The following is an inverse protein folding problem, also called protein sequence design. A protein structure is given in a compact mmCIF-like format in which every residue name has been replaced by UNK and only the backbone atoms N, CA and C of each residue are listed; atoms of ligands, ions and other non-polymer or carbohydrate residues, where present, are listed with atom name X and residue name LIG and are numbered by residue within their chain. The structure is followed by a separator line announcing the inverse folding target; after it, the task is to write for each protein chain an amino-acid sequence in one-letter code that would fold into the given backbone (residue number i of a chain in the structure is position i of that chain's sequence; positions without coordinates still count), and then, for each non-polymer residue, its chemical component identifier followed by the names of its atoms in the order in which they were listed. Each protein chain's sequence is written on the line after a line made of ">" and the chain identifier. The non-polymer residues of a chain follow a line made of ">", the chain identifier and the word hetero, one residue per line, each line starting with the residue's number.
data_IF_380938323537
#
_entry.id   IF_380938323537
#
_cell.length_a   1.000
_cell.length_b   1.000
_cell.length_c   1.000
_cell.angle_alpha   90.00
_cell.angle_beta   90.00
_cell.angle_gamma   90.00
#
_symmetry.space_group_name_H-M   'P 1'
#
loop_
_entity.id
_entity.type
_entity.pdbx_description
1 polymer ?
#
# COMPACT_ATOMS: atom_id res chain seq x y z
N UNK A 1 10.17 26.41 -1.67
CA UNK A 1 9.05 25.53 -1.43
C UNK A 1 8.73 24.28 -3.03
N UNK A 2 8.73 24.92 -3.70
CA UNK A 2 8.47 24.22 -5.10
C UNK A 2 9.58 23.43 -5.53
N UNK A 3 10.93 23.42 -4.96
CA UNK A 3 11.52 22.20 -4.93
C UNK A 3 11.70 20.86 -4.29
N UNK A 4 11.37 21.08 -2.40
CA UNK A 4 10.78 20.12 -1.72
C UNK A 4 9.20 19.50 -1.83
N UNK A 5 8.44 20.22 -3.02
CA UNK A 5 6.96 19.63 -3.21
C UNK A 5 7.13 18.76 -4.35
N UNK A 6 8.61 19.20 -5.28
CA UNK A 6 8.87 18.03 -6.26
C UNK A 6 9.61 16.82 -6.05
N UNK A 7 10.42 16.95 -5.07
CA UNK A 7 11.30 16.12 -4.38
C UNK A 7 10.48 15.40 -3.94
N UNK A 8 9.36 15.69 -3.09
CA UNK A 8 8.72 14.53 -2.14
C UNK A 8 7.46 13.75 -3.07
N UNK A 9 7.08 14.33 -4.19
CA UNK A 9 6.44 13.78 -5.64
C UNK A 9 7.13 13.11 -5.75
N UNK A 10 8.55 13.22 -6.27
CA UNK A 10 8.92 11.95 -7.19
C UNK A 10 9.10 10.81 -5.84
N UNK A 11 9.81 10.88 -4.59
CA UNK A 11 9.95 10.23 -3.54
C UNK A 11 8.41 9.18 -3.42
N UNK A 12 7.25 9.88 -3.81
CA UNK A 12 6.01 9.40 -3.82
C UNK A 12 5.77 8.11 -4.91
N UNK A 13 6.01 8.82 -6.29
CA UNK A 13 6.22 7.92 -7.19
C UNK A 13 7.37 6.73 -7.41
N UNK A 14 8.62 6.97 -6.56
CA UNK A 14 9.61 5.64 -6.18
C UNK A 14 8.74 4.52 -5.60
N UNK A 15 7.88 5.31 -4.26
CA UNK A 15 7.30 4.16 -3.59
C UNK A 15 6.10 3.19 -4.25
N UNK A 16 5.41 4.15 -5.05
CA UNK A 16 4.50 3.64 -5.90
C UNK A 16 5.40 2.55 -6.97
N UNK A 17 6.29 2.75 -7.56
CA UNK A 17 7.52 1.97 -8.23
C UNK A 17 7.49 0.66 -7.56
N UNK A 18 8.30 0.89 -6.67
CA UNK A 18 8.72 0.13 -5.18
C UNK A 18 7.56 -1.07 -4.81
N UNK A 19 5.98 -0.50 -4.64
CA UNK A 19 4.95 -1.36 -4.45
C UNK A 19 4.58 -2.37 -5.48
N UNK A 20 4.78 -1.89 -7.18
CA UNK A 20 5.01 -2.63 -7.59
C UNK A 20 5.69 -4.23 -8.05
N UNK A 21 6.83 -3.29 -7.74
CA UNK A 21 8.05 -4.17 -7.88
C UNK A 21 7.74 -5.36 -6.88
N UNK A 22 7.51 -4.93 -5.67
CA UNK A 22 7.58 -6.12 -4.34
C UNK A 22 6.45 -6.51 -5.47
N UNK A 23 5.30 -6.13 -5.45
CA UNK A 23 4.10 -7.33 -5.64
C UNK A 23 4.53 -8.34 -7.15
N UNK A 24 5.45 -8.23 -7.83
CA UNK A 24 6.06 -8.57 -8.84
C UNK A 24 7.35 -9.72 -8.34
N UNK A 25 7.69 -9.28 -7.60
CA UNK A 25 8.33 -10.12 -6.31
C UNK A 25 8.17 -11.27 -5.84
N UNK A 26 6.68 -11.07 -5.55
CA UNK A 26 5.33 -11.50 -4.25
C UNK A 26 5.08 -12.63 -5.41
N UNK A 27 4.41 -12.30 -6.46
CA UNK A 27 3.79 -13.15 -7.65
C UNK A 27 4.67 -13.73 -8.85
N UNK A 28 6.01 -13.73 -8.69
CA UNK A 28 6.91 -14.59 -9.17
C UNK A 28 7.47 -15.49 -8.12
N UNK A 29 7.42 -15.78 -7.28
CA UNK A 29 7.97 -16.23 -6.10
C UNK A 29 9.09 -15.92 -5.81
N UNK A 30 9.70 -14.97 -6.02
CA UNK A 30 11.50 -14.50 -5.91
C UNK A 30 11.85 -14.11 -4.47
N UNK A 31 10.59 -13.47 -3.62
CA UNK A 31 10.96 -12.80 -2.52
C UNK A 31 11.54 -13.89 -1.27
N UNK A 32 12.18 -14.90 -1.87
CA UNK A 32 13.35 -15.97 -0.69
C UNK A 32 14.18 -16.51 -1.32
N UNK A 33 14.76 -15.86 -2.40
CA UNK A 33 15.62 -15.99 -3.31
C UNK A 33 17.41 -15.46 -2.30
N UNK A 34 17.01 -14.28 -1.54
CA UNK A 34 17.85 -13.64 -1.40
C UNK A 34 18.22 -13.90 0.43
N UNK A 35 19.16 -14.91 1.02
CA UNK A 35 18.48 -15.68 2.36
C UNK A 35 19.68 -14.81 3.50
N UNK A 36 20.37 -13.52 3.08
CA UNK A 36 20.76 -12.74 4.49
C UNK A 36 20.43 -11.34 4.14
N UNK A 37 20.24 -10.78 5.45
CA UNK A 37 19.99 -9.52 5.32
C UNK A 37 21.69 -8.59 5.34
N UNK A 38 21.75 -8.19 4.19
CA UNK A 38 22.80 -7.54 3.27
C UNK A 38 22.67 -6.05 3.15
N UNK A 39 22.21 -4.99 4.51
CA UNK A 39 21.29 -3.49 4.03
C UNK A 39 22.41 -2.89 3.29
N UNK A 40 23.96 -3.04 3.36
CA UNK A 40 25.20 -1.95 2.57
C UNK A 40 25.85 -3.16 1.47
N UNK A 41 26.37 -3.91 2.29
CA UNK A 41 26.96 -5.09 1.14
C UNK A 41 26.28 -5.69 0.13
N UNK A 42 24.91 -5.65 0.34
CA UNK A 42 24.06 -6.42 -0.73
C UNK A 42 23.73 -5.58 -1.69
N UNK A 43 24.18 -4.40 -2.40
CA UNK A 43 24.28 -3.49 -3.44
C UNK A 43 24.63 -4.12 -4.86
N UNK A 44 25.49 -4.84 -4.79
CA UNK A 44 26.30 -5.40 -5.86
C UNK A 44 25.86 -7.27 -5.93
N UNK A 45 25.25 -7.23 -6.98
CA UNK A 45 24.87 -8.64 -7.44
C UNK A 45 26.55 -9.54 -7.37
N UNK A 46 26.13 -10.54 -7.31
CA UNK A 46 26.94 -11.93 -7.75
C UNK A 46 27.89 -11.57 -8.93
N UNK A 47 29.22 -11.13 -9.53
CA UNK A 47 29.70 -10.64 -10.42
C UNK A 47 30.59 -11.94 -11.31
N UNK A 48 30.87 -12.73 -10.51
CA UNK A 48 31.14 -13.93 -11.46
C UNK A 48 30.33 -15.56 -11.16
N UNK A 49 30.82 -16.38 -11.33
CA UNK A 49 30.02 -17.41 -11.49
C UNK A 49 30.22 -18.67 -9.84
N UNK A 50 31.09 -18.24 -9.21
CA UNK A 50 31.12 -18.75 -8.29
C UNK A 50 31.04 -18.27 -6.97
N UNK A 51 30.90 -16.72 -7.02
CA UNK A 51 29.28 -16.21 -6.40
C UNK A 51 28.07 -16.46 -6.48
N UNK A 52 27.73 -16.87 -8.00
CA UNK A 52 26.11 -16.97 -7.98
C UNK A 52 26.33 -18.25 -7.98
N UNK A 53 26.70 -19.41 -7.59
CA UNK A 53 26.52 -20.91 -7.00
C UNK A 53 26.91 -20.63 -5.56
N UNK A 54 27.25 -19.69 -4.89
CA UNK A 54 27.49 -19.89 -3.35
C UNK A 54 26.28 -19.00 -3.10
N UNK A 55 25.85 -17.88 -3.67
CA UNK A 55 24.14 -17.43 -3.47
C UNK A 55 23.23 -18.76 -3.67
N UNK A 56 23.23 -19.30 -4.67
CA UNK A 56 22.63 -20.79 -4.53
C UNK A 56 22.33 -21.81 -4.12
N UNK A 57 23.72 -21.89 -3.49
CA UNK A 57 24.04 -23.22 -2.45
C UNK A 57 23.50 -22.69 -1.22
N UNK A 58 23.22 -21.31 -0.17
CA UNK A 58 22.31 -21.16 0.40
C UNK A 58 20.89 -21.07 0.02
N UNK A 59 20.53 -20.85 -0.99
CA UNK A 59 18.92 -20.75 -1.32
C UNK A 59 18.59 -22.31 -1.65
N UNK A 60 19.38 -22.82 -1.64
CA UNK A 60 19.20 -24.68 -1.53
C UNK A 60 19.00 -25.46 -0.17
N UNK A 61 19.06 -24.65 0.63
CA UNK A 61 19.06 -24.69 2.19
C UNK A 61 17.68 -24.36 2.54
N UNK A 62 17.04 -23.65 2.41
CA UNK A 62 15.51 -23.23 2.67
C UNK A 62 14.30 -24.28 2.01
N UNK A 63 13.26 -24.27 2.91
CA UNK A 63 11.72 -24.94 2.88
C UNK A 63 11.26 -24.79 1.10
N UNK A 64 11.67 -23.41 0.86
CA UNK A 64 11.26 -23.67 -0.27
C UNK A 64 11.76 -23.73 -1.80
N UNK A 65 12.83 -24.23 -1.68
CA UNK A 65 13.80 -25.03 -3.13
C UNK A 65 13.65 -26.35 -2.43
N UNK A 66 13.69 -26.59 -1.45
CA UNK A 66 12.78 -27.99 -0.90
C UNK A 66 11.72 -28.77 -1.40
N UNK A 67 10.87 -28.08 -1.11
CA UNK A 67 9.61 -28.57 -1.31
C UNK A 67 9.18 -28.17 -2.93
N UNK A 68 8.96 -26.84 -3.17
CA UNK A 68 8.58 -26.31 -4.55
C UNK A 68 9.60 -26.25 -5.60
N UNK A 69 11.00 -25.87 -5.14
CA UNK A 69 11.88 -25.97 -6.28
C UNK A 69 13.14 -26.93 -6.68
N UNK A 70 12.32 -27.85 -5.93
CA UNK A 70 13.63 -29.17 -6.14
C UNK A 70 13.85 -29.39 -7.79
N UNK A 71 15.56 -29.50 -8.06
CA UNK A 71 15.45 -29.49 -9.32
C UNK A 71 16.11 -28.54 -10.14
N UNK A 72 15.28 -27.37 -9.32
CA UNK A 72 15.78 -25.42 -10.22
C UNK A 72 17.34 -25.96 -10.31
N UNK A 73 17.68 -25.15 -11.58
CA UNK A 73 18.94 -25.00 -12.42
C UNK A 73 19.58 -23.78 -11.92
N UNK A 74 20.66 -23.36 -12.41
CA UNK A 74 21.47 -21.69 -11.54
C UNK A 74 20.81 -20.41 -12.58
N UNK A 75 20.52 -20.96 -14.11
CA UNK A 75 19.41 -19.64 -14.73
C UNK A 75 18.41 -19.61 -13.83
N UNK A 76 17.71 -20.39 -13.75
CA UNK A 76 16.49 -20.16 -13.37
C UNK A 76 16.18 -19.62 -12.00
N UNK A 77 17.27 -19.97 -10.88
CA UNK A 77 17.76 -19.29 -9.46
C UNK A 77 18.21 -17.57 -10.34
N UNK A 78 18.66 -17.79 -11.26
CA UNK A 78 19.22 -16.25 -11.23
C UNK A 78 18.20 -15.25 -11.54
N UNK A 79 16.95 -15.78 -12.52
CA UNK A 79 15.78 -14.86 -12.43
C UNK A 79 14.85 -14.46 -11.70
N UNK A 80 14.86 -15.65 -10.11
CA UNK A 80 14.42 -14.98 -9.72
C UNK A 80 15.10 -14.33 -8.35
N UNK A 81 16.35 -14.47 -7.93
CA UNK A 81 17.21 -13.75 -7.79
C UNK A 81 17.31 -12.36 -8.01
N UNK A 82 17.21 -11.84 -9.33
CA UNK A 82 17.06 -10.68 -9.77
C UNK A 82 15.82 -9.83 -9.78
N UNK A 83 15.06 -10.47 -9.35
CA UNK A 83 13.51 -9.83 -9.07
C UNK A 83 13.80 -9.05 -7.93
N UNK A 84 13.75 -10.30 -7.04
CA UNK A 84 14.33 -9.50 -5.64
C UNK A 84 15.45 -8.65 -5.17
N UNK A 85 16.93 -8.84 -5.93
CA UNK A 85 17.90 -7.96 -5.99
C UNK A 85 17.49 -6.69 -6.43
N UNK A 86 16.95 -6.45 -7.24
CA UNK A 86 16.02 -5.59 -8.06
C UNK A 86 15.33 -4.29 -6.99
N UNK A 87 14.23 -4.93 -6.13
CA UNK A 87 13.57 -5.02 -5.06
C UNK A 87 14.03 -4.42 -4.33
N UNK A 88 15.47 -4.75 -3.50
CA UNK A 88 15.97 -4.56 -2.23
C UNK A 88 17.11 -3.09 -2.79
N UNK A 89 17.26 -3.13 -4.10
CA UNK A 89 17.99 -1.91 -4.47
C UNK A 89 17.30 -1.01 -4.40
N UNK A 90 16.05 -1.15 -5.31
CA UNK A 90 15.25 0.25 -5.01
C UNK A 90 14.90 0.45 -3.97
N UNK A 91 14.68 -0.25 -3.05
CA UNK A 91 14.52 0.58 -1.33
C UNK A 91 15.61 1.03 -1.33
N UNK A 92 17.15 1.04 -1.17
CA UNK A 92 18.10 1.72 -1.11
C UNK A 92 17.86 2.79 -2.17
N UNK A 93 17.95 2.99 -2.99
CA UNK A 93 17.24 4.01 -3.71
C UNK A 93 16.68 5.33 -3.57
N UNK A 94 15.36 4.45 -3.03
CA UNK A 94 14.72 5.44 -2.44
C UNK A 94 15.23 6.32 -1.12
N UNK A 95 15.71 5.52 0.03
CA UNK A 95 16.26 5.71 0.98
C UNK A 95 17.36 6.95 0.87
N UNK A 96 18.50 6.86 -0.46
CA UNK A 96 19.58 7.68 -0.59
C UNK A 96 18.48 9.19 -1.31
N UNK A 97 17.61 8.54 -2.43
CA UNK A 97 16.74 9.69 -2.90
C UNK A 97 15.45 10.71 -1.65
N UNK A 98 15.50 10.67 -0.69
CA UNK A 98 14.86 10.90 0.70
C UNK A 98 16.12 11.42 1.37
N UNK A 99 17.31 10.71 1.56
CA UNK A 99 17.90 11.41 2.21
C UNK A 99 18.68 12.35 2.19
N UNK A 100 19.52 12.68 0.21
CA UNK A 100 20.29 14.05 0.30
C UNK A 100 19.43 15.10 -0.04
N UNK A 101 18.61 15.06 -0.69
CA UNK A 101 17.79 16.47 -1.02
C UNK A 101 17.58 16.34 0.52
N UNK A 102 16.74 15.65 1.57
CA UNK A 102 16.40 16.09 3.02
C UNK A 102 17.47 17.08 3.70
N UNK A 103 18.82 16.60 3.80
CA UNK A 103 19.98 16.92 4.24
C UNK A 103 20.45 18.58 3.42
N UNK A 104 20.35 18.38 1.70
CA UNK A 104 20.44 19.68 1.37
C UNK A 104 19.47 20.66 1.82
N UNK A 105 18.02 20.42 1.79
CA UNK A 105 17.07 21.64 2.13
C UNK A 105 17.23 22.24 3.31
N UNK A 106 17.34 20.76 4.50
CA UNK A 106 17.54 21.14 5.88
C UNK A 106 19.21 22.30 6.07
N UNK A 107 20.17 21.85 5.04
CA UNK A 107 21.35 22.88 5.83
C UNK A 107 21.03 24.47 4.97
N UNK A 108 20.51 24.08 3.82
CA UNK A 108 20.15 25.45 3.35
C UNK A 108 19.20 25.95 4.06
N UNK A 109 18.22 25.73 5.54
CA UNK A 109 17.55 26.60 5.91
C UNK A 109 16.24 26.48 5.03
N UNK A 110 15.99 25.91 3.72
CA UNK A 110 14.70 25.85 3.07
C UNK A 110 13.19 24.94 3.97
N UNK A 111 13.66 23.62 4.67
CA UNK A 111 12.93 23.32 5.85
C UNK A 111 13.64 23.34 7.11
N UNK A 112 12.46 23.78 8.00
CA UNK A 112 13.16 23.96 9.34
C UNK A 112 11.57 23.92 9.98
N UNK A 113 11.34 24.15 10.94
CA UNK A 113 10.06 24.25 11.91
C UNK A 113 9.07 22.69 11.93
N UNK A 114 8.56 22.67 11.90
CA UNK A 114 7.30 21.17 12.04
C UNK A 114 7.63 21.29 10.48
N UNK A 115 7.93 21.48 9.70
CA UNK A 115 8.58 20.74 8.32
C UNK A 115 9.27 19.90 8.30
N UNK A 116 10.51 20.62 9.25
CA UNK A 116 11.80 19.91 9.04
C UNK A 116 11.21 18.51 9.90
N UNK A 117 10.75 18.79 11.14
CA UNK A 117 9.94 17.31 12.21
C UNK A 117 9.02 16.09 10.99
N UNK A 118 8.47 16.87 10.18
CA UNK A 118 7.64 15.74 9.43
C UNK A 118 8.32 14.99 8.51
N UNK A 119 9.69 16.01 8.21
CA UNK A 119 10.51 14.99 7.02
C UNK A 119 11.73 13.74 7.83
N UNK A 120 11.73 14.47 8.86
CA UNK A 120 12.79 13.35 9.99
C UNK A 120 11.42 12.50 10.07
N UNK A 121 10.28 12.50 10.25
CA UNK A 121 9.40 11.51 11.06
C UNK A 121 9.30 10.69 9.38
N UNK A 122 9.06 11.03 8.46
CA UNK A 122 8.83 9.90 7.07
C UNK A 122 10.38 9.16 7.18
N UNK A 123 11.20 10.01 7.39
CA UNK A 123 12.85 9.40 7.11
C UNK A 123 13.15 8.37 8.47
N UNK A 124 12.39 8.39 9.41
CA UNK A 124 12.35 7.19 10.98
C UNK A 124 11.67 6.39 9.78
N UNK A 125 10.94 6.73 9.49
CA UNK A 125 8.92 5.53 9.32
C UNK A 125 9.96 4.32 7.74
N UNK A 126 10.63 5.25 6.88
CA UNK A 126 11.68 4.52 5.81
C UNK A 126 12.20 3.38 5.96
N UNK A 127 13.19 3.61 7.27
CA UNK A 127 13.97 3.02 8.07
C UNK A 127 13.72 1.99 8.76
N UNK A 128 12.34 2.09 9.45
CA UNK A 128 11.33 1.15 10.11
C UNK A 128 10.65 0.18 8.94
N UNK A 129 10.28 0.28 7.54
CA UNK A 129 9.95 -0.08 6.47
C UNK A 129 10.89 -1.22 6.50
N UNK A 130 12.06 -1.04 5.92
CA UNK A 130 13.50 -1.38 5.64
C UNK A 130 13.36 -2.81 6.97
N UNK A 131 13.34 -2.34 8.11
CA UNK A 131 13.31 -3.68 8.77
C UNK A 131 12.14 -4.60 9.26
N UNK A 132 11.02 -3.99 9.18
CA UNK A 132 9.62 -4.52 8.50
C UNK A 132 9.48 -6.09 7.75
N UNK A 133 10.80 -5.21 6.41
CA UNK A 133 10.71 -5.84 5.21
C UNK A 133 11.44 -7.47 5.59
N UNK A 134 12.31 -7.10 6.30
CA UNK A 134 13.37 -7.84 6.56
C UNK A 134 12.81 -9.08 7.66
N UNK A 135 11.72 -8.73 8.47
CA UNK A 135 11.32 -9.44 9.85
C UNK A 135 10.34 -10.46 8.61
N UNK A 136 9.61 -9.59 8.05
CA UNK A 136 8.64 -10.31 6.56
C UNK A 136 9.51 -11.48 6.07
N UNK A 137 10.58 -11.62 5.31
CA UNK A 137 11.39 -12.24 4.39
C UNK A 137 11.81 -13.39 5.82
N UNK A 138 12.62 -13.14 6.91
CA UNK A 138 12.93 -14.03 8.00
C UNK A 138 11.92 -15.18 8.15
N UNK A 139 10.33 -14.80 7.79
CA UNK A 139 9.79 -15.37 8.52
C UNK A 139 9.33 -16.81 6.97
N UNK A 140 9.76 -16.89 6.11
CA UNK A 140 10.35 -17.65 5.29
C UNK A 140 11.15 -18.51 4.93
N UNK A 141 12.12 -18.33 5.48
CA UNK A 141 13.39 -19.02 5.54
C UNK A 141 13.99 -20.16 6.35
N UNK A 142 12.60 -20.50 7.39
CA UNK A 142 12.87 -21.62 8.22
C UNK A 142 12.01 -22.84 7.99
N UNK A 143 10.99 -22.51 8.10
CA UNK A 143 9.47 -23.50 8.50
C UNK A 143 8.58 -23.33 7.08
N UNK A 144 8.82 -22.08 6.42
CA UNK A 144 7.24 -22.30 5.77
C UNK A 144 7.85 -21.67 3.66
N UNK A 145 6.99 -22.29 3.09
CA UNK A 145 7.63 -22.19 1.50
C UNK A 145 7.57 -20.73 1.11
N UNK A 146 6.84 -19.95 1.96
CA UNK A 146 6.61 -18.22 1.51
C UNK A 146 6.33 -17.60 2.55
N UNK A 147 6.54 -16.12 2.36
CA UNK A 147 6.73 -15.28 3.67
C UNK A 147 5.39 -15.43 4.65
N UNK A 148 4.77 -14.95 5.80
CA UNK A 148 3.82 -15.15 6.79
C UNK A 148 2.88 -13.88 5.70
N UNK A 149 1.53 -14.03 5.67
CA UNK A 149 0.64 -13.66 5.64
C UNK A 149 0.77 -12.38 6.06
N UNK A 150 0.99 -12.20 7.45
CA UNK A 150 0.29 -10.84 9.00
C UNK A 150 2.21 -10.47 8.34
N UNK A 151 3.12 -10.46 8.18
CA UNK A 151 4.01 -9.90 7.81
C UNK A 151 3.73 -8.85 6.20
N UNK A 152 3.63 -9.78 5.75
CA UNK A 152 3.25 -9.28 4.20
C UNK A 152 2.45 -8.33 4.29
N UNK A 153 1.17 -8.62 5.18
CA UNK A 153 -0.42 -7.53 4.94
C UNK A 153 0.58 -6.07 5.84
N UNK A 154 1.00 -6.38 7.02
CA UNK A 154 1.80 -5.03 7.31
C UNK A 154 3.05 -4.43 6.59
N UNK A 155 3.76 -4.94 6.26
CA UNK A 155 5.07 -4.50 5.23
C UNK A 155 4.26 -3.93 4.14
N UNK A 156 3.45 -4.37 3.30
CA UNK A 156 2.20 -3.55 2.31
C UNK A 156 2.08 -2.29 2.67
N UNK A 157 1.06 -2.99 3.83
CA UNK A 157 -0.03 -1.35 4.69
C UNK A 157 1.18 -0.21 5.18
N UNK A 158 2.51 -0.84 5.45
CA UNK A 158 3.49 0.48 6.07
C UNK A 158 3.38 1.02 5.11
N UNK A 159 4.04 0.53 3.63
CA UNK A 159 4.76 1.01 2.58
C UNK A 159 3.42 2.47 2.14
N UNK A 160 2.25 1.65 2.22
CA UNK A 160 0.73 2.71 1.92
C UNK A 160 0.98 3.82 2.83
N UNK A 161 1.13 3.19 3.45
CA UNK A 161 0.62 4.63 4.75
C UNK A 161 1.85 5.68 4.81
N UNK A 162 3.33 5.02 4.78
CA UNK A 162 4.55 5.98 4.56
C UNK A 162 4.04 7.26 2.86
N UNK A 163 3.90 6.00 1.75
CA UNK A 163 3.21 6.93 0.69
C UNK A 163 1.88 8.20 0.81
N UNK A 164 1.07 7.79 1.79
CA UNK A 164 -0.04 8.45 1.76
C UNK A 164 0.32 10.09 2.66
N UNK A 165 1.67 9.63 3.60
CA UNK A 165 2.21 10.09 4.34
C UNK A 165 3.15 11.35 3.79
N UNK A 166 4.24 10.99 2.56
CA UNK A 166 4.37 11.82 1.85
C UNK A 166 3.82 12.50 0.92
N UNK A 167 2.86 12.01 0.50
CA UNK A 167 1.66 12.85 -0.43
C UNK A 167 1.46 13.86 0.28
N UNK A 168 0.53 13.84 1.85
CA UNK A 168 0.22 14.44 2.23
C UNK A 168 0.90 15.87 3.03
N UNK A 169 2.23 15.48 3.36
CA UNK A 169 3.10 16.22 3.65
C UNK A 169 3.55 17.10 2.08
N UNK A 170 3.72 16.49 0.98
CA UNK A 170 4.07 17.60 -0.26
C UNK A 170 2.61 18.31 -0.42
N UNK A 171 1.37 17.70 -0.63
CA UNK A 171 0.40 18.37 -0.68
C UNK A 171 -0.23 19.89 0.35
N UNK A 172 0.60 19.40 1.70
CA UNK A 172 0.29 21.09 2.25
C UNK A 172 1.47 22.11 2.02
N UNK A 173 2.26 21.80 0.88
CA UNK A 173 3.25 22.64 0.74
C UNK A 173 2.26 23.50 -0.42
N UNK A 174 0.88 23.36 -0.99
CA UNK A 174 0.48 23.88 -1.89
C UNK A 174 -0.42 24.79 -1.27
N UNK A 175 -0.65 26.02 -1.94
CA UNK A 175 -2.01 26.84 -1.48
C UNK A 175 -3.38 26.14 -0.69
N UNK A 176 -3.60 26.04 0.51
CA UNK A 176 -5.23 26.07 0.58
C UNK A 176 -6.28 26.58 -0.06
N UNK A 177 -6.90 26.26 -0.75
CA UNK A 177 -8.32 26.56 -1.25
C UNK A 177 -9.02 27.13 -0.65
N UNK A 178 -9.82 28.97 -0.72
CA UNK A 178 -10.54 29.29 0.31
C UNK A 178 -12.08 29.60 0.33
N UNK A 179 -12.39 28.09 0.52
CA UNK A 179 -13.56 27.27 0.71
C UNK A 179 -13.96 27.50 1.96
N UNK A 180 -14.64 27.35 2.43
CA UNK A 180 -15.47 26.48 4.01
C UNK A 180 -15.81 25.03 3.62
N UNK A 181 -15.90 24.39 4.26
CA UNK A 181 -15.93 22.84 4.47
C UNK A 181 -16.42 22.51 5.77
N UNK A 182 -17.27 21.95 5.63
CA UNK A 182 -17.86 20.95 6.75
C UNK A 182 -17.12 20.38 7.52
N UNK A 183 -17.33 20.25 8.99
CA UNK A 183 -16.76 19.22 9.61
C UNK A 183 -16.80 17.46 9.55
N UNK A 184 -17.94 17.34 9.03
CA UNK A 184 -18.65 15.97 8.63
C UNK A 184 -17.87 15.35 7.40
N UNK A 185 -17.49 16.42 6.54
CA UNK A 185 -17.16 16.07 4.99
C UNK A 185 -15.51 16.31 5.29
N UNK A 186 -14.61 16.74 6.07
CA UNK A 186 -13.52 16.35 6.90
C UNK A 186 -13.10 14.99 7.11
N UNK A 187 -14.39 14.75 8.14
CA UNK A 187 -14.10 13.67 8.87
C UNK A 187 -14.36 12.64 7.88
N UNK A 188 -15.03 12.47 6.88
CA UNK A 188 -15.76 11.46 5.88
C UNK A 188 -14.15 11.00 5.14
N UNK A 189 -13.57 12.57 4.34
CA UNK A 189 -12.13 11.95 3.78
C UNK A 189 -11.21 11.17 4.21
N UNK A 190 -11.02 11.69 5.38
CA UNK A 190 -9.75 11.01 6.61
C UNK A 190 -10.12 9.45 6.51
N UNK A 191 -11.56 9.05 7.00
CA UNK A 191 -12.15 7.85 6.70
C UNK A 191 -12.60 6.78 5.54
N UNK A 192 -12.26 7.73 4.68
CA UNK A 192 -12.15 6.90 3.15
C UNK A 192 -10.63 6.20 3.08
N UNK A 193 -9.92 7.11 3.51
CA UNK A 193 -8.30 7.14 3.70
C UNK A 193 -7.98 5.57 4.53
N UNK A 194 -8.27 6.15 5.63
CA UNK A 194 -8.72 4.63 6.57
C UNK A 194 -9.31 3.46 6.51
N UNK A 195 -10.39 3.28 5.26
CA UNK A 195 -10.89 2.63 4.67
C UNK A 195 -10.06 1.93 3.41
N UNK A 196 -9.53 3.01 2.72
CA UNK A 196 -8.37 1.94 1.63
C UNK A 196 -7.41 1.78 2.23
N UNK A 197 -7.03 1.56 3.70
CA UNK A 197 -5.47 1.52 4.08
C UNK A 197 -5.90 0.27 4.45
N UNK A 198 -7.45 -0.15 4.78
CA UNK A 198 -7.64 -1.25 5.73
C UNK A 198 -8.13 -2.28 4.62
N UNK A 199 -8.78 -1.87 3.05
CA UNK A 199 -8.83 -2.44 1.91
C UNK A 199 -7.45 -2.97 1.69
N UNK A 200 -6.37 -2.59 1.46
CA UNK A 200 -4.75 -2.33 1.36
C UNK A 200 -4.11 -3.46 2.09
N UNK A 201 -4.54 -3.79 3.73
CA UNK A 201 -4.43 -4.71 4.63
C UNK A 201 -4.74 -6.04 4.42
N UNK A 202 -6.27 -5.60 4.22
CA UNK A 202 -6.89 -7.10 3.34
C UNK A 202 -6.22 -7.73 2.42
N UNK A 203 -6.04 -7.03 1.05
CA UNK A 203 -5.59 -7.30 0.25
C UNK A 203 -4.17 -8.05 0.40
N UNK A 204 -2.75 -7.47 1.40
CA UNK A 204 -2.12 -8.06 1.85
C UNK A 204 -2.14 -9.37 2.32
N UNK A 205 -3.45 -9.52 2.90
CA UNK A 205 -3.69 -11.13 3.59
C UNK A 205 -4.46 -12.43 2.20
N UNK A 206 -4.95 -11.84 1.55
CA UNK A 206 -5.28 -12.31 0.20
C UNK A 206 -4.28 -12.97 -0.37
N UNK A 207 -3.52 -11.62 -0.87
CA UNK A 207 -2.15 -12.01 -1.58
C UNK A 207 -0.88 -13.18 -0.44
N UNK A 208 -0.96 -12.87 0.71
CA UNK A 208 -0.09 -13.82 1.58
C UNK A 208 -0.18 -15.42 1.35
N UNK A 209 -2.09 -15.32 1.41
CA UNK A 209 -2.31 -16.94 1.19
C UNK A 209 -3.37 -17.25 0.45
N UNK A 210 -2.38 -16.98 -1.37
CA UNK A 210 -3.08 -17.10 -2.68
C UNK A 210 -4.04 -17.58 -2.46
N UNK A 211 -5.11 -16.62 -2.01
CA UNK A 211 -6.77 -16.74 -1.90
C UNK A 211 -7.61 -16.38 -3.37
N UNK A 212 -6.81 -15.26 -3.51
CA UNK A 212 -7.55 -15.07 -5.33
C UNK A 212 -7.08 -16.40 -6.23
N UNK A 213 -6.48 -16.99 -6.15
CA UNK A 213 -6.58 -18.21 -6.72
C UNK A 213 -7.50 -19.14 -6.05
N UNK A 214 -8.48 -19.06 -5.77
CA UNK A 214 -9.48 -20.18 -5.25
C UNK A 214 -11.02 -19.21 -5.22
N UNK A 215 -12.28 -20.05 -5.42
CA UNK A 215 -13.45 -19.53 -5.05
C UNK A 215 -13.49 -18.00 -6.48
N UNK A 216 -13.05 -18.73 -7.53
CA UNK A 216 -12.70 -17.56 -8.47
C UNK A 216 -14.44 -16.92 -9.56
N UNK A 217 -15.08 -17.00 -8.35
CA UNK A 217 -16.75 -16.54 -9.07
C UNK A 217 -16.92 -15.37 -8.20
N UNK A 218 -18.05 -14.38 -8.88
CA UNK A 218 -18.52 -13.16 -8.90
C UNK A 218 -19.94 -12.83 -9.08
N UNK A 219 -21.18 -12.46 -8.52
CA UNK A 219 -20.80 -11.64 -7.24
C UNK A 219 -21.18 -13.07 -5.76
N UNK A 220 -21.78 -14.63 -6.41
CA UNK A 220 -21.68 -15.51 -5.39
C UNK A 220 -19.79 -16.08 -5.59
N UNK A 221 -19.96 -16.22 -3.86
CA UNK A 221 -19.02 -17.14 -3.28
C UNK A 221 -19.05 -18.33 -2.87
N UNK A 222 -18.30 -19.42 -3.26
CA UNK A 222 -19.15 -21.04 -2.75
C UNK A 222 -20.48 -21.40 -3.02
N UNK A 223 -20.66 -20.98 -4.14
CA UNK A 223 -22.15 -21.14 -4.10
C UNK A 223 -23.48 -19.84 -3.92
N UNK A 224 -22.75 -18.99 -2.78
CA UNK A 224 -23.59 -18.09 -1.91
C UNK A 224 -23.18 -17.12 -2.08
N UNK A 225 -23.78 -15.88 -1.80
CA UNK A 225 -23.58 -14.23 -1.68
C UNK A 225 -22.96 -14.45 -0.16
N UNK A 226 -23.61 -15.05 1.08
CA UNK A 226 -22.63 -15.03 1.76
C UNK A 226 -22.17 -16.47 2.10
N UNK A 227 -21.36 -17.37 2.14
CA UNK A 227 -20.74 -18.40 2.61
C UNK A 227 -20.94 -19.37 3.92
N UNK A 228 -21.44 -20.62 3.58
CA UNK A 228 -21.79 -20.83 4.81
C UNK A 228 -20.96 -20.73 6.38
N UNK A 229 -22.00 -21.00 7.39
CA UNK A 229 -21.12 -20.00 8.81
C UNK A 229 -19.90 -21.01 9.24
N UNK A 230 -20.61 -22.32 9.35
CA UNK A 230 -19.45 -23.14 9.76
C UNK A 230 -18.01 -22.67 8.73
N UNK A 231 -18.24 -23.17 7.25
CA UNK A 231 -16.67 -22.73 6.44
C UNK A 231 -16.40 -21.70 6.96
N UNK A 232 -17.17 -20.40 7.10
CA UNK A 232 -16.35 -19.23 7.29
C UNK A 232 -15.92 -19.15 9.04
N UNK A 233 -16.34 -20.28 9.85
CA UNK A 233 -15.55 -19.97 10.80
C UNK A 233 -14.99 -21.71 11.29
N UNK A 234 -14.14 -22.15 10.53
CA UNK A 234 -13.30 -23.24 10.63
C UNK A 234 -12.77 -22.93 10.99
N UNK A 235 -12.04 -22.57 11.49
CA UNK A 235 -10.56 -22.55 12.51
C UNK A 235 -10.94 -21.71 13.76
N UNK A 236 -9.99 -22.84 14.88
CA UNK A 236 -10.54 -22.55 16.25
C UNK A 236 -8.61 -21.73 16.67
N UNK A 237 -8.98 -20.71 17.41
CA UNK A 237 -10.12 -19.77 17.78
C UNK A 237 -10.53 -18.83 17.10
N UNK A 238 -11.84 -18.48 16.91
CA UNK A 238 -12.46 -18.06 15.86
C UNK A 238 -11.84 -16.66 15.44
N UNK A 239 -11.28 -15.72 16.07
CA UNK A 239 -10.56 -14.78 15.28
C UNK A 239 -8.96 -14.95 14.40
N UNK A 240 -9.05 -16.65 14.10
CA UNK A 240 -7.91 -17.22 13.05
C UNK A 240 -8.34 -17.05 11.60
N UNK A 241 -9.86 -17.22 11.60
CA UNK A 241 -10.39 -17.10 10.20
C UNK A 241 -10.19 -15.88 9.55
N UNK A 242 -10.23 -15.08 10.15
CA UNK A 242 -10.20 -13.41 9.45
C UNK A 242 -8.91 -13.18 8.74
N UNK A 243 -7.86 -14.36 9.31
CA UNK A 243 -6.32 -14.25 8.72
C UNK A 243 -5.54 -15.37 8.20
N UNK A 244 -6.38 -16.71 8.22
CA UNK A 244 -5.71 -17.72 7.87
C UNK A 244 -6.80 -18.64 7.48
N UNK A 245 -8.08 -18.32 7.64
CA UNK A 245 -9.17 -19.16 6.70
C UNK A 245 -9.02 -18.43 5.04
N UNK A 246 -8.85 -19.25 3.99
CA UNK A 246 -8.46 -18.74 2.88
C UNK A 246 -10.18 -18.10 2.39
N UNK A 247 -11.02 -18.85 3.05
CA UNK A 247 -12.53 -18.22 2.33
C UNK A 247 -12.64 -17.03 3.20
N UNK A 248 -12.54 -16.71 4.38
CA UNK A 248 -12.76 -15.88 5.33
C UNK A 248 -12.24 -14.85 5.11
N UNK A 249 -10.64 -14.51 4.45
CA UNK A 249 -10.02 -13.51 3.95
C UNK A 249 -10.14 -13.33 2.76
N UNK A 250 -10.51 -13.52 1.58
CA UNK A 250 -11.24 -13.23 0.40
C UNK A 250 -12.79 -12.66 0.41
N UNK A 251 -13.46 -13.54 1.25
CA UNK A 251 -14.92 -12.77 1.55
C UNK A 251 -14.81 -11.69 2.47
N UNK A 252 -13.74 -11.35 3.36
CA UNK A 252 -14.08 -10.16 4.51
C UNK A 252 -13.31 -8.93 3.24
N UNK A 253 -12.05 -9.33 2.38
CA UNK A 253 -11.43 -8.52 0.97
C UNK A 253 -12.69 -7.81 0.63
N UNK A 254 -13.55 -8.86 -0.31
CA UNK A 254 -14.85 -8.49 -0.66
C UNK A 254 -15.90 -7.20 0.10
N UNK A 255 -15.79 -7.73 1.46
CA UNK A 255 -17.20 -7.06 2.17
C UNK A 255 -16.60 -5.56 2.50
N UNK A 256 -15.27 -5.87 2.66
CA UNK A 256 -14.62 -4.03 2.80
C UNK A 256 -14.83 -3.47 1.89
N UNK A 257 -14.01 -4.08 0.31
CA UNK A 257 -14.50 -3.19 -1.02
C UNK A 257 -16.31 -3.07 -0.97
N UNK A 258 -17.38 -3.59 -0.85
CA UNK A 258 -18.79 -3.11 -0.73
C UNK A 258 -18.65 -1.91 -0.16
N UNK A 259 -18.20 -1.85 1.08
CA UNK A 259 -18.11 -0.87 2.60
C UNK A 259 -17.66 0.07 1.80
N UNK A 260 -16.33 0.04 1.19
CA UNK A 260 -16.10 1.08 0.65
C UNK A 260 -16.47 2.03 -0.66
N UNK A 261 -16.97 1.40 -1.54
CA UNK A 261 -17.56 1.47 -2.57
C UNK A 261 -18.45 2.64 -2.19
N UNK A 262 -19.42 2.24 -1.33
CA UNK A 262 -20.69 2.80 -0.79
C UNK A 262 -20.31 3.73 0.26
N UNK A 263 -19.71 3.77 0.85
CA UNK A 263 -18.79 4.95 1.41
C UNK A 263 -18.74 6.22 0.87
N UNK A 264 -17.89 5.51 -0.37
CA UNK A 264 -17.10 6.47 -1.32
C UNK A 264 -18.47 7.16 -2.34
N UNK A 265 -19.35 6.79 -2.41
CA UNK A 265 -20.77 7.23 -3.26
C UNK A 265 -21.35 7.98 -2.10
N UNK A 266 -21.69 7.57 -0.76
CA UNK A 266 -22.43 8.64 -0.02
C UNK A 266 -21.66 9.45 0.31
N UNK A 267 -20.13 9.67 0.35
CA UNK A 267 -19.06 10.61 0.51
C UNK A 267 -19.30 11.75 -0.78
N UNK A 268 -19.21 10.81 -2.10
CA UNK A 268 -19.82 11.93 -2.82
C UNK A 268 -21.12 12.31 -2.83
N UNK A 269 -22.04 12.15 -2.92
CA UNK A 269 -23.29 12.96 -2.44
C UNK A 269 -23.26 13.89 -1.33
N UNK A 270 -22.49 13.72 -0.52
CA UNK A 270 -22.03 14.44 0.51
C UNK A 270 -21.78 15.83 0.22
N UNK A 271 -20.53 15.79 -0.12
CA UNK A 271 -19.54 16.81 -1.21
C UNK A 271 -20.66 17.17 -2.12
N UNK A 272 -21.10 16.98 -2.95
CA UNK A 272 -21.95 17.75 -3.90
C UNK A 272 -23.04 18.50 -3.50
N UNK A 273 -23.56 18.32 -2.10
CA UNK A 273 -24.30 19.86 -1.55
C UNK A 273 -23.36 20.91 -1.32
N UNK A 274 -22.18 20.86 -1.37
CA UNK A 274 -21.04 22.01 -1.00
C UNK A 274 -20.28 22.52 -2.38
N UNK A 275 -20.95 21.67 -3.93
CA UNK A 275 -20.42 22.23 -4.65
C UNK A 275 -18.70 22.24 -5.15
N UNK A 276 -18.61 22.57 -6.11
CA UNK A 276 -17.07 23.48 -6.86
C UNK A 276 -16.26 22.09 -6.72
N UNK A 277 -14.90 22.59 -7.07
CA UNK A 277 -14.06 21.46 -6.46
C UNK A 277 -14.06 20.41 -5.67
N UNK A 278 -14.78 20.35 -4.49
CA UNK A 278 -14.97 19.13 -3.66
C UNK A 278 -16.12 18.39 -4.03
N UNK A 279 -16.49 18.56 -4.70
CA UNK A 279 -17.47 17.67 -5.11
C UNK A 279 -16.74 16.87 -6.44
N UNK A 280 -15.99 17.86 -7.28
CA UNK A 280 -15.36 17.14 -8.21
C UNK A 280 -14.54 15.83 -7.89
N UNK A 281 -13.55 15.98 -7.10
CA UNK A 281 -12.61 15.25 -6.29
C UNK A 281 -13.38 14.28 -5.85
N UNK A 282 -14.74 14.34 -5.12
CA UNK A 282 -15.38 13.45 -4.36
C UNK A 282 -15.64 12.46 -5.60
N UNK A 283 -16.23 12.68 -6.92
CA UNK A 283 -17.13 12.02 -7.77
C UNK A 283 -16.07 11.20 -8.17
N UNK A 284 -14.79 12.14 -8.86
CA UNK A 284 -13.35 11.13 -9.25
C UNK A 284 -13.01 10.37 -8.50
N UNK A 285 -12.77 10.08 -6.99
CA UNK A 285 -12.44 9.34 -6.17
C UNK A 285 -13.37 8.05 -6.16
N UNK A 286 -14.96 8.27 -6.37
CA UNK A 286 -16.35 7.16 -6.46
C UNK A 286 -15.57 6.55 -7.97
N UNK A 287 -15.53 7.31 -8.74
CA UNK A 287 -15.26 7.00 -9.97
C UNK A 287 -14.04 5.78 -10.09
N UNK A 288 -12.67 6.22 -9.66
CA UNK A 288 -11.67 5.52 -9.48
C UNK A 288 -11.86 4.35 -8.34
N UNK A 289 -12.54 4.37 -7.31
CA UNK A 289 -12.71 3.19 -6.26
C UNK A 289 -13.84 2.12 -7.43
N UNK A 290 -14.52 2.93 -7.84
CA UNK A 290 -15.38 1.82 -8.83
C UNK A 290 -14.27 0.93 -10.17
N UNK A 291 -13.71 1.79 -10.75
CA UNK A 291 -12.76 1.17 -11.65
C UNK A 291 -11.70 0.11 -10.54
N UNK A 292 -11.29 0.63 -9.81
CA UNK A 292 -10.35 0.04 -9.13
C UNK A 292 -11.50 -1.32 -8.56
N UNK A 293 -12.46 -1.96 -7.93
CA UNK A 293 -13.57 -2.83 -7.79
C UNK A 293 -13.50 -3.22 -8.94
N UNK A 294 -13.68 -3.21 -10.04
CA UNK A 294 -13.82 -3.76 -11.29
C UNK A 294 -12.36 -4.22 -11.50
N UNK A 295 -11.41 -4.18 -11.43
CA UNK A 295 -10.14 -4.38 -12.10
C UNK A 295 -10.29 -5.58 -10.75
N UNK A 296 -10.49 -5.45 -9.55
CA UNK A 296 -9.84 -6.92 -8.60
C UNK A 296 -11.17 -7.67 -8.86
N UNK A 297 -12.56 -7.18 -9.60
CA UNK A 297 -13.38 -8.47 -10.25
C UNK A 297 -12.71 -9.43 -11.06
N UNK A 298 -12.44 -8.40 -12.36
CA UNK A 298 -11.62 -9.02 -13.35
C UNK A 298 -10.36 -10.03 -13.11
N UNK A 299 -9.59 -9.20 -12.21
CA UNK A 299 -8.33 -9.95 -11.56
C UNK A 299 -8.83 -11.29 -10.80
N UNK A 300 -9.90 -11.57 -9.90
CA UNK A 300 -10.05 -12.63 -9.41
C UNK A 300 -10.75 -13.81 -10.16
N UNK A 301 -11.55 -13.20 -11.57
CA UNK A 301 -12.49 -13.94 -12.15
C UNK A 301 -11.26 -14.74 -13.55
N UNK A 302 -10.22 -14.01 -13.84
CA UNK A 302 -9.20 -14.44 -14.28
C UNK A 302 -8.41 -15.36 -13.54
N UNK A 303 -8.55 -15.81 -12.52
CA UNK A 303 -7.57 -16.29 -11.80
C UNK A 303 -5.97 -15.60 -11.64
N UNK A 304 -6.44 -14.45 -10.96
CA UNK A 304 -5.12 -13.63 -11.30
C UNK A 304 -3.87 -13.73 -11.69
N UNK A 305 -4.04 -13.42 -12.63
CA UNK A 305 -3.00 -13.26 -14.23
C UNK A 305 -1.96 -12.04 -13.67
N UNK A 306 -0.74 -12.13 -13.66
CA UNK A 306 0.28 -11.35 -13.05
C UNK A 306 -0.16 -9.67 -13.62
N UNK A 307 -0.33 -9.05 -14.96
CA UNK A 307 -0.28 -8.39 -15.00
C UNK A 307 -1.48 -7.79 -14.88
N UNK A 308 -2.70 -8.39 -14.56
CA UNK A 308 -3.91 -7.60 -13.80
C UNK A 308 -3.77 -7.56 -12.53
N UNK A 309 -3.03 -8.47 -11.68
CA UNK A 309 -2.91 -8.66 -10.15
C UNK A 309 -1.43 -7.20 -10.15
N UNK A 310 -1.03 -6.60 -10.88
CA UNK A 310 0.16 -5.74 -10.89
C UNK A 310 -0.62 -4.58 -10.71
N UNK A 311 -1.98 -4.45 -12.22
CA UNK A 311 -2.47 -3.32 -12.10
C UNK A 311 -3.84 -3.17 -11.20
N UNK A 312 -4.06 -3.99 -10.54
CA UNK A 312 -5.23 -3.68 -9.04
C UNK A 312 -4.17 -3.38 -7.99
N UNK A 313 -2.95 -3.76 -8.35
CA UNK A 313 -2.32 -3.64 -6.92
C UNK A 313 -1.51 -1.56 -7.07
N UNK A 314 -0.95 -1.35 -8.23
CA UNK A 314 -0.93 -0.06 -8.33
C UNK A 314 -1.89 0.66 -8.25
N UNK A 315 -3.19 0.17 -9.31
CA UNK A 315 -4.93 1.48 -9.20
C UNK A 315 -5.11 1.06 -7.62
N UNK A 316 -4.51 0.48 -6.89
CA UNK A 316 -5.00 0.72 -4.96
C UNK A 316 -4.03 1.78 -4.65
N UNK A 317 -2.71 2.20 -4.72
CA UNK A 317 -2.12 3.20 -4.84
C UNK A 317 -2.31 4.22 -5.30
N UNK A 318 -2.88 4.07 -6.48
CA UNK A 318 -3.21 5.42 -6.82
C UNK A 318 -4.82 5.72 -6.04
N UNK A 319 -5.54 5.50 -6.26
CA UNK A 319 -6.66 5.23 -5.14
C UNK A 319 -6.67 5.96 -3.82
N UNK A 320 -5.23 5.48 -3.05
CA UNK A 320 -4.80 6.24 -2.06
C UNK A 320 -3.92 7.27 -1.95
N UNK A 321 -3.75 7.45 -2.92
CA UNK A 321 -3.03 8.77 -3.12
C UNK A 321 -4.29 9.98 -3.35
N UNK A 322 -4.89 9.81 -4.36
CA UNK A 322 -6.03 10.83 -4.49
C UNK A 322 -7.02 10.76 -3.43
N UNK A 323 -7.27 9.50 -2.84
CA UNK A 323 -8.22 10.03 -1.33
C UNK A 323 -7.16 11.02 -0.24
N UNK A 324 -5.74 10.62 -0.54
CA UNK A 324 -5.23 11.32 0.69
C UNK A 324 -5.10 13.04 0.28
N UNK A 325 -4.89 13.16 -1.10
CA UNK A 325 -5.18 14.73 -1.65
C UNK A 325 -6.57 15.17 -1.55
N UNK A 326 -7.42 14.76 -1.49
CA UNK A 326 -8.93 15.19 -1.23
C UNK A 326 -8.79 15.38 0.28
N UNK A 327 -8.63 14.21 1.25
CA UNK A 327 -8.54 14.94 2.74
C UNK A 327 -7.73 16.11 3.25
N UNK A 328 -6.39 15.73 2.56
CA UNK A 328 -5.46 16.83 2.58
C UNK A 328 -6.15 18.45 2.12
N UNK A 329 -6.75 18.69 1.31
CA UNK A 329 -7.35 19.55 0.80
C UNK A 329 -8.60 20.10 1.40
N UNK A 330 -9.70 19.58 1.51
CA UNK A 330 -10.68 19.75 2.79
C UNK A 330 -10.00 19.51 4.14
N UNK A 331 -9.22 19.29 4.79
CA UNK A 331 -8.46 19.72 5.78
C UNK A 331 -8.08 21.31 6.27
N UNK A 332 -7.40 21.56 5.00
CA UNK A 332 -6.78 23.32 4.89
C UNK A 332 -7.82 23.97 4.06
N UNK A 333 -9.18 23.40 3.91
CA UNK A 333 -9.85 24.63 3.45
C UNK A 333 -10.48 25.41 5.05
N UNK A 334 -10.93 26.35 4.19
CA UNK A 334 -11.09 27.43 5.87
C UNK A 334 -12.52 26.86 6.20
N UNK A 335 -12.63 26.85 7.89
CA UNK A 335 -14.04 26.48 8.48
C UNK A 335 -15.46 27.82 8.51
N UNK A 336 -16.30 27.18 7.84
CA UNK A 336 -17.19 28.40 8.00
C UNK A 336 -17.25 28.80 9.47
N UNK A 337 -17.15 30.08 9.85
CA UNK A 337 -17.78 30.90 10.82
C UNK A 337 -19.11 30.97 10.95
N UNK A 338 -19.41 30.06 11.82
CA UNK A 338 -21.01 29.36 12.19
C UNK A 338 -21.16 30.35 12.94
N UNK A 339 -21.25 32.06 13.39
CA UNK A 339 -21.75 32.42 14.38
C UNK A 339 -21.55 34.34 14.14
N UNK A 340 -20.31 34.53 13.23
CA UNK A 340 -20.57 36.13 13.87
C UNK A 340 -21.79 37.03 13.02
N UNK A 341 -22.37 36.61 12.15
CA UNK A 341 -23.39 37.50 11.97
C UNK A 341 -24.78 37.41 12.78
N UNK A 342 -24.81 36.67 13.91
CA UNK A 342 -25.69 37.01 15.13
C UNK A 342 -25.29 38.07 16.27
N UNK A 343 -23.81 38.80 15.96
CA UNK A 343 -23.84 39.99 16.78
C UNK A 343 -23.93 40.81 16.53
N UNK A 344 -23.76 41.29 15.33
CA UNK A 344 -23.98 42.54 14.75
C UNK A 344 -25.19 43.11 14.48
N UNK A 345 -26.57 42.24 14.69
CA UNK A 345 -27.67 42.61 14.40
C UNK A 345 -28.30 42.80 16.01
N UNK A 346 -28.00 42.83 16.87
CA UNK A 346 -28.08 42.91 17.93
C UNK A 346 -27.48 44.59 18.43
N UNK A 347 -26.56 45.29 17.91
CA UNK A 347 -26.03 46.52 18.30
C UNK A 347 -26.68 47.41 17.22
N UNK A 348 -28.08 47.33 16.34
CA UNK A 348 -28.34 48.41 15.81
C UNK A 348 -29.95 48.81 16.23
#
# INVERSE_FOLDING_TARGET
>A
MQGVRLWLYLVAAMIVAMVVVGGATRLTESGLSITEWKPVTGILPPMNEAQWQAEFDKYKTIPQYEILNKGMGLESFKTIFWWEWAHRLLGRVIGFAFLLPFLYFAVRGVIRGALLGKCLGLFVLGGMQGAIGWWMVASGLTERTSVSQYRLAVHLTMACIILAAVVYVARTLVSARPQAMPPTLRAGAFALVGLVLLQIFAGGLVAGLDAGMTFNTWPLMDGAFIPAADKLALLSPGWRNLFENVLTVQFTHRMIAYALWLFALLHAFHAARTGGWAALQAWGLFGLVSAQALLGILTLLLVVPLDLALAHQFGATVVLIVATIHACDLSRAAVPQAGMARLSSARA
#
